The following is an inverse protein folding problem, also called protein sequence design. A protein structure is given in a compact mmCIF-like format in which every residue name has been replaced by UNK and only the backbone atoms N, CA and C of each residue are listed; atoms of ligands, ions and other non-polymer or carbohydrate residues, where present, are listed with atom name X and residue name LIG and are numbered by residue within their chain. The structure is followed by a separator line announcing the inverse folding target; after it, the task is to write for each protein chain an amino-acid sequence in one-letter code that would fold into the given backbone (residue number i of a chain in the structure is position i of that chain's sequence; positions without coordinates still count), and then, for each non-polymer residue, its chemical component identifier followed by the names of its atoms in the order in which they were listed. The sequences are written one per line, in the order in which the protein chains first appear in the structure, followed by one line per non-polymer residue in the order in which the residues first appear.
data_IF_411202318174
#
_entry.id   IF_411202318174
#
_cell.length_a   1.000
_cell.length_b   1.000
_cell.length_c   1.000
_cell.angle_alpha   90.00
_cell.angle_beta   90.00
_cell.angle_gamma   90.00
#
_symmetry.space_group_name_H-M   'P 1'
#
loop_
_entity.id
_entity.type
_entity.pdbx_description
1 polymer ?
#
# COMPACT_ATOMS: atom_id res chain seq x y z
N UNK A 1 -6.86 -26.03 -2.08
CA UNK A 1 -6.14 -25.60 -1.20
C UNK A 1 -5.28 -24.00 -1.96
N UNK A 2 -4.98 -22.68 -1.31
CA UNK A 2 -4.19 -21.79 -1.84
C UNK A 2 -2.91 -21.53 -1.37
N UNK A 3 -2.18 -21.44 -2.46
CA UNK A 3 -0.64 -21.29 -2.09
C UNK A 3 -0.53 -19.86 -2.03
N UNK A 4 -0.15 -19.28 -1.04
CA UNK A 4 0.45 -17.72 -0.92
C UNK A 4 1.88 -17.13 -1.20
N UNK A 5 2.48 -17.08 -2.42
CA UNK A 5 4.03 -16.83 -2.33
C UNK A 5 3.90 -15.10 -1.73
N UNK A 6 4.94 -14.76 -1.20
CA UNK A 6 5.58 -13.55 -0.88
C UNK A 6 7.28 -13.22 -0.41
N UNK A 7 7.18 -12.06 -0.19
CA UNK A 7 8.47 -11.50 0.34
C UNK A 7 8.47 -11.58 1.30
N UNK A 8 9.70 -12.32 2.41
CA UNK A 8 9.89 -12.89 3.44
C UNK A 8 11.06 -13.72 3.73
N UNK A 9 11.38 -14.28 5.06
CA UNK A 9 12.10 -15.14 5.14
C UNK A 9 11.48 -15.96 6.67
N UNK A 10 11.67 -17.16 7.08
CA UNK A 10 11.34 -17.57 8.22
C UNK A 10 10.02 -17.78 8.60
N UNK A 11 9.27 -17.70 7.58
CA UNK A 11 7.71 -17.62 7.72
C UNK A 11 6.88 -16.06 7.99
N UNK A 12 7.80 -15.48 8.02
CA UNK A 12 7.27 -14.09 7.95
C UNK A 12 7.52 -13.05 6.64
N UNK A 13 6.73 -12.53 6.70
CA UNK A 13 6.01 -11.81 5.49
C UNK A 13 7.30 -10.11 5.64
N UNK A 14 7.80 -10.00 4.30
CA UNK A 14 8.67 -8.82 4.57
C UNK A 14 7.83 -7.14 4.11
N UNK A 15 8.44 -6.56 5.15
CA UNK A 15 7.87 -5.03 5.34
C UNK A 15 8.27 -4.59 3.28
N UNK A 16 9.53 -4.81 2.80
CA UNK A 16 9.55 -4.02 1.93
C UNK A 16 8.25 -4.08 0.79
N UNK A 17 7.45 -5.20 1.00
CA UNK A 17 6.46 -5.26 -0.01
C UNK A 17 5.07 -5.08 0.57
N UNK A 18 4.50 -3.99 0.18
CA UNK A 18 3.18 -3.51 0.83
C UNK A 18 2.21 -4.70 -0.03
N UNK A 19 2.00 -4.67 -0.55
CA UNK A 19 1.04 -5.58 -1.65
C UNK A 19 0.88 -7.17 -1.04
N UNK A 20 2.47 -8.02 -0.58
CA UNK A 20 2.69 -9.14 0.07
C UNK A 20 1.80 -8.98 1.53
N UNK A 21 2.63 -8.14 2.18
CA UNK A 21 1.16 -7.48 3.16
C UNK A 21 0.40 -7.55 3.29
N UNK A 22 -0.54 -6.89 2.43
CA UNK A 22 -2.38 -6.61 2.26
C UNK A 22 -2.80 -7.66 1.77
N UNK A 23 -2.27 -8.78 0.99
CA UNK A 23 -2.37 -9.92 0.74
C UNK A 23 -2.54 -10.85 1.76
N UNK A 24 -1.68 -10.77 2.82
CA UNK A 24 -2.01 -11.73 4.01
C UNK A 24 -2.87 -11.41 5.19
N UNK A 25 -3.08 -10.50 5.13
CA UNK A 25 -3.91 -9.83 5.89
C UNK A 25 -5.31 -10.02 5.27
N UNK A 26 -5.34 -9.91 3.88
CA UNK A 26 -6.94 -10.29 3.35
C UNK A 26 -7.22 -11.58 3.49
N UNK A 27 -6.01 -12.69 3.00
CA UNK A 27 -6.50 -13.77 3.32
C UNK A 27 -6.63 -14.28 4.88
N UNK A 28 -5.79 -13.85 5.76
CA UNK A 28 -5.88 -14.03 7.09
C UNK A 28 -7.11 -14.07 7.82
N UNK A 29 -7.69 -12.89 7.57
CA UNK A 29 -9.24 -12.24 7.74
C UNK A 29 -10.32 -13.21 7.25
N UNK A 30 -10.21 -12.99 5.61
CA UNK A 30 -11.50 -13.52 5.19
C UNK A 30 -11.64 -15.20 5.49
N UNK A 31 -10.30 -15.73 5.04
CA UNK A 31 -9.98 -17.56 5.01
C UNK A 31 -9.86 -17.75 6.56
N UNK A 32 -10.55 -18.01 7.24
CA UNK A 32 -10.70 -18.16 9.05
C UNK A 32 -10.42 -20.13 9.05
N UNK A 33 -10.21 -20.85 8.44
CA UNK A 33 -9.90 -21.70 8.06
C UNK A 33 -7.96 -22.14 7.75
N UNK A 34 -7.52 -22.20 8.78
CA UNK A 34 -6.03 -22.51 8.36
C UNK A 34 -5.24 -23.11 7.37
N UNK A 35 -6.21 -24.06 7.22
CA UNK A 35 -6.41 -25.32 6.38
C UNK A 35 -6.43 -25.14 5.03
N UNK A 36 -6.64 -24.04 4.74
CA UNK A 36 -7.44 -23.88 3.25
C UNK A 36 -6.19 -22.96 2.41
N UNK A 37 -5.48 -22.32 3.22
CA UNK A 37 -4.33 -21.87 2.70
C UNK A 37 -3.04 -21.59 3.53
N UNK A 38 -2.36 -21.68 2.76
CA UNK A 38 -0.59 -21.46 3.35
C UNK A 38 0.24 -20.20 2.78
N UNK A 39 1.36 -19.52 3.35
CA UNK A 39 2.46 -18.43 3.15
C UNK A 39 3.34 -19.24 2.95
N UNK A 40 4.04 -19.06 1.83
CA UNK A 40 4.89 -19.37 1.45
C UNK A 40 5.84 -18.28 1.05
N UNK A 41 6.80 -18.47 2.18
CA UNK A 41 7.87 -17.03 2.24
C UNK A 41 8.64 -17.36 0.69
N UNK A 42 9.27 -16.43 0.33
CA UNK A 42 10.04 -17.17 -1.16
C UNK A 42 11.45 -17.66 -0.79
N UNK A 43 11.57 -18.64 -0.53
CA UNK A 43 13.43 -19.16 -0.38
C UNK A 43 13.39 -19.84 -2.01
N UNK A 44 12.90 -20.30 -2.76
CA UNK A 44 12.34 -21.21 -3.71
C UNK A 44 12.19 -20.68 -4.66
N UNK A 45 13.46 -20.64 -5.51
CA UNK A 45 13.31 -19.50 -6.72
C UNK A 45 12.71 -20.30 -7.77
N UNK A 46 12.15 -21.94 -7.89
CA UNK A 46 12.49 -22.28 -9.00
C UNK A 46 10.95 -22.35 -9.95
N UNK A 47 9.72 -21.61 -9.24
CA UNK A 47 8.80 -21.49 -9.57
C UNK A 47 8.84 -19.94 -10.60
N UNK A 48 9.88 -19.25 -10.31
CA UNK A 48 9.97 -17.99 -10.89
C UNK A 48 10.53 -17.66 -12.31
N UNK A 49 10.70 -19.13 -12.73
CA UNK A 49 10.95 -19.01 -14.43
C UNK A 49 9.50 -19.10 -15.17
N UNK A 50 8.37 -18.72 -14.38
CA UNK A 50 7.49 -18.42 -14.77
C UNK A 50 6.72 -17.23 -15.43
N UNK A 51 7.00 -16.40 -14.54
CA UNK A 51 6.65 -15.16 -14.25
C UNK A 51 7.83 -14.43 -13.88
N UNK A 52 7.34 -12.59 -14.52
CA UNK A 52 8.39 -11.35 -14.21
C UNK A 52 8.72 -10.87 -12.79
N UNK A 53 9.14 -11.69 -11.52
CA UNK A 53 9.40 -11.84 -10.56
C UNK A 53 8.35 -11.05 -10.11
N UNK A 54 7.39 -11.07 -10.32
CA UNK A 54 6.33 -10.09 -9.17
C UNK A 54 5.63 -10.80 -8.09
N UNK A 55 5.65 -10.58 -6.81
CA UNK A 55 5.09 -11.01 -5.63
C UNK A 55 4.00 -9.97 -5.33
N UNK A 56 2.99 -10.23 -5.09
CA UNK A 56 2.42 -11.58 -4.85
C UNK A 56 2.15 -11.80 -5.50
N UNK A 57 1.72 -13.08 -5.73
CA UNK A 57 1.03 -14.47 -6.25
C UNK A 57 0.39 -15.32 -5.48
N UNK A 58 -0.38 -16.01 -5.90
CA UNK A 58 -1.33 -16.84 -5.10
C UNK A 58 -1.72 -18.41 -6.27
N UNK A 59 -1.11 -19.43 -6.22
CA UNK A 59 -1.49 -20.71 -6.53
C UNK A 59 -2.85 -21.03 -5.94
N UNK A 60 -3.90 -21.72 -6.68
CA UNK A 60 -4.75 -22.59 -6.79
C UNK A 60 -5.07 -23.96 -6.94
N UNK A 61 -4.47 -24.95 -6.13
CA UNK A 61 -4.27 -26.16 -6.30
C UNK A 61 -5.34 -27.08 -6.70
N UNK A 62 -6.55 -26.64 -6.25
CA UNK A 62 -8.22 -26.71 -7.13
C UNK A 62 -8.33 -26.82 -8.29
N UNK A 63 -7.80 -25.94 -9.09
CA UNK A 63 -8.10 -24.99 -10.08
C UNK A 63 -7.06 -25.39 -10.84
N UNK A 64 -6.40 -26.58 -11.10
CA UNK A 64 -5.17 -26.64 -12.45
C UNK A 64 -3.95 -26.13 -12.14
N UNK A 65 -3.79 -25.73 -10.81
CA UNK A 65 -2.50 -24.84 -10.43
C UNK A 65 -2.65 -23.06 -11.09
N UNK A 66 -3.88 -22.72 -10.94
CA UNK A 66 -3.96 -21.31 -11.67
C UNK A 66 -3.21 -20.43 -10.68
N UNK A 67 -2.01 -20.00 -11.60
CA UNK A 67 -1.75 -18.82 -11.08
C UNK A 67 -2.30 -17.35 -11.18
N UNK A 68 -2.49 -16.31 -10.33
CA UNK A 68 -2.99 -15.05 -10.17
C UNK A 68 -2.10 -14.24 -9.64
N UNK A 69 -1.31 -13.32 -10.22
CA UNK A 69 -0.24 -12.36 -9.65
C UNK A 69 -1.10 -10.90 -9.32
N UNK A 70 -0.54 -10.13 -8.27
CA UNK A 70 -0.81 -9.03 -7.55
C UNK A 70 -2.00 -9.08 -6.36
N UNK A 71 -1.80 -8.41 -5.70
CA UNK A 71 -2.95 -7.82 -4.37
C UNK A 71 -4.82 -7.71 -4.73
N UNK A 72 -4.52 -6.65 -6.14
CA UNK A 72 -6.01 -6.89 -6.68
C UNK A 72 -6.74 -7.66 -7.60
N UNK A 73 -5.69 -8.79 -8.85
CA UNK A 73 -6.79 -9.54 -8.92
C UNK A 73 -6.50 -11.02 -8.28
N UNK A 74 -5.66 -10.96 -6.74
CA UNK A 74 -5.85 -12.21 -5.93
C UNK A 74 -7.05 -11.66 -5.11
N UNK A 75 -7.58 -10.66 -4.88
CA UNK A 75 -8.72 -10.74 -4.30
C UNK A 75 -9.90 -10.86 -5.14
N UNK A 76 -10.07 -9.96 -6.27
CA UNK A 76 -11.01 -10.67 -7.57
C UNK A 76 -11.13 -11.62 -7.49
N UNK A 77 -10.29 -12.66 -7.46
CA UNK A 77 -10.63 -14.36 -7.49
C UNK A 77 -10.59 -14.80 -6.75
N UNK A 78 -10.40 -14.27 -5.10
CA UNK A 78 -10.77 -15.17 -4.16
C UNK A 78 -12.70 -14.98 -3.85
N UNK A 79 -12.88 -13.83 -3.77
CA UNK A 79 -14.31 -12.68 -4.11
C UNK A 79 -14.83 -13.90 -4.73
N UNK A 80 -14.64 -14.34 -6.16
CA UNK A 80 -15.20 -15.48 -7.25
C UNK A 80 -15.24 -16.79 -6.69
N UNK A 81 -14.34 -17.20 -6.06
CA UNK A 81 -14.67 -18.36 -5.61
C UNK A 81 -15.60 -19.04 -4.67
N UNK A 82 -15.67 -17.85 -3.37
CA UNK A 82 -16.34 -17.94 -2.49
C UNK A 82 -16.75 -16.45 -2.02
N UNK A 83 -17.99 -16.27 -1.95
CA UNK A 83 -18.57 -15.16 -1.92
C UNK A 83 -18.02 -14.73 0.04
N UNK A 84 -17.85 -15.85 0.49
CA UNK A 84 -18.04 -15.67 2.24
C UNK A 84 -16.30 -15.69 2.14
N UNK A 85 -15.81 -15.21 1.65
CA UNK A 85 -13.89 -14.67 1.29
C UNK A 85 -14.12 -13.14 0.79
N UNK A 86 -15.41 -12.77 0.55
CA UNK A 86 -15.42 -11.35 0.40
C UNK A 86 -15.75 -10.44 1.59
N UNK A 87 -14.27 -9.14 2.01
CA UNK A 87 -14.04 -8.86 3.04
C UNK A 87 -15.01 -7.04 2.83
N UNK A 88 -15.54 -7.12 1.68
CA UNK A 88 -16.16 -5.84 0.99
C UNK A 88 -17.83 -5.86 0.88
N UNK A 89 -17.90 -7.46 0.71
CA UNK A 89 -19.71 -8.05 0.81
C UNK A 89 -20.55 -6.84 0.85
N UNK A 90 -20.42 -6.14 2.59
CA UNK A 90 -20.85 -5.36 2.92
C UNK A 90 -21.19 -3.97 2.61
N UNK A 91 -20.52 -3.75 1.42
CA UNK A 91 -20.75 -2.55 0.66
C UNK A 91 -21.54 -2.49 -0.09
N UNK A 92 -22.13 -4.12 -0.52
CA UNK A 92 -22.93 -4.22 -1.52
C UNK A 92 -24.15 -4.13 -1.03
N UNK A 93 -24.95 -4.12 0.89
CA UNK A 93 -25.91 -3.95 1.10
C UNK A 93 -27.27 -3.62 0.48
N UNK A 94 -28.29 -4.89 0.05
CA UNK A 94 -28.86 -4.76 -0.85
C UNK A 94 -30.26 -4.18 -0.15
N UNK A 95 -30.44 -3.04 -0.90
CA UNK A 95 -31.85 -2.61 -0.63
C UNK A 95 -32.67 -3.32 -1.14
N UNK A 96 -32.67 -4.18 -2.15
CA UNK A 96 -33.33 -5.45 -2.42
C UNK A 96 -34.20 -6.56 -1.37
N UNK A 97 -33.01 -6.93 -0.20
CA UNK A 97 -33.69 -7.18 0.58
C UNK A 97 -35.16 -6.82 1.68
N UNK A 98 -35.15 -5.37 1.31
CA UNK A 98 -36.10 -4.74 1.76
C UNK A 98 -37.58 -4.23 0.91
N UNK A 99 -37.18 -4.64 -0.09
CA UNK A 99 -38.15 -4.80 -1.46
C UNK A 99 -39.20 -6.41 -1.21
N UNK A 100 -38.37 -7.12 -0.88
CA UNK A 100 -38.72 -8.56 -0.71
C UNK A 100 -39.51 -8.43 0.99
N UNK A 101 -39.17 -8.01 1.64
CA UNK A 101 -40.24 -7.71 2.86
C UNK A 101 -41.06 -6.89 2.56
N UNK A 102 -41.45 -6.18 2.06
CA UNK A 102 -42.79 -5.11 1.68
C UNK A 102 -43.16 -5.95 0.45
N UNK A 103 -43.13 -6.48 -0.53
CA UNK A 103 -44.11 -7.25 -1.14
C UNK A 103 -44.76 -8.12 -0.60
N UNK A 104 -43.84 -9.23 0.19
CA UNK A 104 -45.02 -10.44 1.68
C UNK A 104 -46.03 -9.13 2.52
N UNK A 105 -45.50 -8.09 2.63
CA UNK A 105 -46.74 -7.19 3.71
C UNK A 105 -47.69 -6.43 3.20
N UNK A 106 -47.29 -6.33 1.27
CA UNK A 106 -48.36 -5.73 0.43
C UNK A 106 -49.76 -6.34 0.13
N UNK A 107 -49.37 -7.63 0.57
CA UNK A 107 -50.17 -8.98 -0.04
C UNK A 107 -50.61 -9.79 1.29
N UNK A 108 -50.97 -8.80 2.63
CA UNK A 108 -51.79 -9.03 3.55
C UNK A 108 -52.81 -7.56 4.22
N UNK A 109 -52.57 -6.26 2.75
CA UNK A 109 -53.10 -5.14 3.70
C UNK A 109 -53.91 -4.45 1.84
N UNK A 110 -54.30 -5.79 1.42
CA UNK A 110 -55.60 -5.37 0.87
C UNK A 110 -57.03 -5.27 0.70
N UNK A 111 -57.34 -4.35 1.41
CA UNK A 111 -58.28 -3.46 1.88
C UNK A 111 -58.10 -2.07 2.83
N UNK A 112 -57.12 -0.91 1.94
CA UNK A 112 -57.73 0.64 1.78
C UNK A 112 -57.15 1.18 0.61
N UNK A 113 -58.22 1.36 -0.20
CA UNK A 113 -57.88 2.26 -1.21
C UNK A 113 -57.92 3.78 -1.00
N UNK A 114 -56.47 5.01 -0.58
CA UNK A 114 -56.75 6.21 -1.09
C UNK A 114 -55.39 6.82 -0.81
N UNK A 115 -54.71 7.78 -1.80
CA UNK A 115 -54.24 9.13 -1.35
C UNK A 115 -52.78 8.34 -1.29
N UNK A 116 -51.96 8.60 -1.99
CA UNK A 116 -50.90 9.18 -2.61
C UNK A 116 -50.05 9.44 -3.91
N UNK A 117 -50.18 10.12 -4.64
CA UNK A 117 -49.17 10.12 -5.60
C UNK A 117 -47.52 11.29 -5.56
N UNK A 118 -47.58 11.12 -4.52
CA UNK A 118 -45.94 11.88 -4.18
C UNK A 118 -45.00 11.60 -3.65
N UNK A 119 -45.26 9.91 -3.48
CA UNK A 119 -43.54 9.18 -3.40
C UNK A 119 -43.47 8.57 -4.17
N UNK A 120 -43.20 8.86 -5.60
CA UNK A 120 -42.36 8.32 -7.03
C UNK A 120 -41.76 8.83 -7.28
N UNK A 121 -41.25 10.18 -6.35
CA UNK A 121 -39.97 10.77 -7.04
C UNK A 121 -38.85 10.75 -5.89
N UNK A 122 -39.10 10.33 -4.95
CA UNK A 122 -37.45 9.90 -4.02
C UNK A 122 -36.67 8.21 -4.21
N UNK A 123 -37.61 7.86 -4.47
CA UNK A 123 -37.12 6.30 -4.74
C UNK A 123 -36.23 5.77 -5.71
N UNK A 124 -35.16 6.71 -6.43
CA UNK A 124 -34.58 6.59 -7.60
C UNK A 124 -33.04 7.12 -7.04
N UNK A 125 -32.75 7.64 -5.84
CA UNK A 125 -31.87 7.73 -5.26
C UNK A 125 -31.06 6.58 -4.36
N UNK A 126 -31.65 5.34 -4.09
CA UNK A 126 -30.90 4.43 -3.48
C UNK A 126 -30.48 3.94 -4.30
N UNK A 127 -30.57 3.15 -5.81
CA UNK A 127 -29.90 1.95 -5.98
C UNK A 127 -28.62 2.17 -6.52
N UNK A 128 -28.08 3.44 -6.45
CA UNK A 128 -26.91 3.48 -7.11
C UNK A 128 -25.82 3.68 -6.09
N UNK A 129 -25.79 3.86 -4.67
CA UNK A 129 -24.69 3.89 -3.74
C UNK A 129 -24.08 3.17 -4.13
N UNK A 130 -24.55 1.14 -3.71
CA UNK A 130 -24.25 0.74 -3.50
C UNK A 130 -23.27 -0.08 -4.41
N UNK A 131 -22.98 0.28 -5.22
CA UNK A 131 -21.89 -0.66 -6.89
C UNK A 131 -20.72 0.62 -6.32
N UNK A 132 -21.42 1.85 -6.51
CA UNK A 132 -20.51 3.18 -6.07
C UNK A 132 -19.48 2.96 -5.40
N UNK A 133 -19.53 2.71 -4.02
CA UNK A 133 -18.86 2.41 -3.23
C UNK A 133 -18.17 1.06 -3.32
N UNK A 134 -18.24 -0.04 -4.03
CA UNK A 134 -17.30 -1.07 -4.63
C UNK A 134 -16.59 -0.88 -5.83
N UNK A 135 -16.88 0.81 -6.49
CA UNK A 135 -15.98 1.00 -7.42
C UNK A 135 -15.01 2.06 -6.64
N UNK A 136 -15.40 2.91 -5.57
CA UNK A 136 -14.65 4.00 -4.66
C UNK A 136 -13.72 3.33 -4.48
N UNK A 137 -13.90 2.17 -3.61
CA UNK A 137 -13.05 1.25 -2.82
C UNK A 137 -12.08 0.53 -3.57
N UNK A 138 -12.12 0.76 -5.27
CA UNK A 138 -11.35 -0.08 -6.03
C UNK A 138 -10.46 1.10 -6.76
N UNK A 139 -10.81 2.07 -6.44
CA UNK A 139 -10.49 3.65 -7.09
C UNK A 139 -9.59 4.06 -6.11
N UNK A 140 -9.67 3.70 -4.60
CA UNK A 140 -8.62 4.40 -3.80
C UNK A 140 -7.62 2.94 -3.61
N UNK A 141 -7.57 2.20 -3.81
CA UNK A 141 -6.75 0.95 -3.82
C UNK A 141 -5.44 1.33 -5.09
N UNK A 142 -6.23 1.80 -6.16
CA UNK A 142 -5.23 2.25 -6.91
C UNK A 142 -4.51 3.84 -7.16
N UNK A 143 -5.50 4.69 -5.94
CA UNK A 143 -4.71 5.76 -5.34
C UNK A 143 -4.29 5.42 -4.46
N UNK A 144 -4.00 4.87 -3.69
CA UNK A 144 -3.10 4.90 -2.85
C UNK A 144 -2.02 3.58 -3.48
N UNK A 145 -2.23 2.97 -4.10
CA UNK A 145 -1.01 2.48 -4.72
C UNK A 145 0.14 3.00 -5.53
N UNK A 146 -0.74 3.84 -6.48
CA UNK A 146 0.34 5.35 -7.34
C UNK A 146 0.96 6.24 -6.48
N UNK A 147 0.28 6.21 -5.60
CA UNK A 147 1.07 7.25 -4.47
C UNK A 147 1.96 7.36 -3.42
N UNK A 148 1.49 5.99 -3.08
CA UNK A 148 2.63 5.39 -1.77
C UNK A 148 3.53 4.53 -2.51
N UNK A 149 3.30 3.58 -3.73
CA UNK A 149 4.58 3.04 -4.09
C UNK A 149 6.05 3.36 -4.28
N UNK A 150 5.87 4.91 -4.73
CA UNK A 150 6.76 5.81 -5.53
C UNK A 150 7.74 6.16 -3.86
N UNK A 151 6.41 6.52 -2.95
CA UNK A 151 7.55 6.94 -1.27
C UNK A 151 7.95 5.45 -0.87
N UNK A 152 7.33 4.48 -1.13
CA UNK A 152 7.87 3.01 -0.30
C UNK A 152 8.90 2.87 -1.45
N UNK A 153 8.89 3.14 -3.07
CA UNK A 153 10.51 2.79 -3.73
C UNK A 153 11.21 3.62 -3.37
N UNK A 154 11.06 5.12 -3.22
CA UNK A 154 12.24 5.81 -2.52
C UNK A 154 12.61 5.36 -1.29
N UNK A 155 12.29 4.94 -0.23
CA UNK A 155 12.42 4.93 0.69
C UNK A 155 12.56 3.42 0.87
N UNK A 156 12.96 2.24 0.38
CA UNK A 156 13.55 1.23 0.40
C UNK A 156 14.72 0.76 -0.71
N UNK A 157 14.28 1.30 -2.49
CA UNK A 157 15.41 1.62 -3.58
C UNK A 157 16.33 2.35 -3.41
N UNK A 158 16.11 4.03 -3.01
CA UNK A 158 16.76 5.05 -3.58
C UNK A 158 17.20 5.92 -2.16
N UNK A 159 16.66 5.44 -1.35
CA UNK A 159 17.25 6.10 -0.34
C UNK A 159 18.73 4.49 0.22
N UNK A 160 20.17 5.92 -0.01
CA UNK A 160 21.38 4.12 -0.05
C UNK A 160 21.17 3.72 1.40
N UNK A 161 20.84 4.19 2.43
CA UNK A 161 21.47 4.01 3.63
C UNK A 161 20.33 2.83 4.26
N UNK A 162 19.22 2.98 3.78
CA UNK A 162 18.11 2.08 3.63
C UNK A 162 18.07 0.74 2.74
N UNK A 163 18.85 1.04 1.26
CA UNK A 163 18.88 0.45 0.31
C UNK A 163 19.95 -0.90 0.53
N UNK A 164 21.06 -0.42 1.23
CA UNK A 164 22.65 -0.84 1.49
C UNK A 164 22.30 -1.84 2.54
N UNK A 165 21.94 -1.56 4.03
CA UNK A 165 22.20 -1.81 4.81
C UNK A 165 20.90 -2.70 5.30
N UNK A 166 19.40 -2.31 5.02
CA UNK A 166 18.67 -3.30 5.14
C UNK A 166 17.95 -4.15 4.03
N UNK A 167 17.69 -3.35 2.79
CA UNK A 167 16.83 -4.06 1.64
C UNK A 167 17.46 -4.93 0.74
N UNK A 168 18.64 -4.38 0.57
CA UNK A 168 19.84 -5.70 -0.02
C UNK A 168 20.14 -7.00 0.67
N UNK A 169 19.79 -6.98 2.18
CA UNK A 169 20.18 -8.14 3.12
C UNK A 169 19.15 -8.66 3.34
N UNK A 170 17.51 -8.41 3.11
CA UNK A 170 16.25 -8.67 2.91
C UNK A 170 16.29 -9.92 1.92
N UNK A 171 17.03 -9.39 0.67
CA UNK A 171 17.03 -9.92 -0.85
C UNK A 171 17.89 -11.55 -0.49
N UNK A 172 19.28 -11.34 0.06
CA UNK A 172 20.58 -11.82 0.13
C UNK A 172 19.74 -12.93 1.42
N UNK A 173 19.69 -12.76 2.34
CA UNK A 173 18.48 -13.79 3.27
C UNK A 173 17.44 -14.65 2.43
N UNK A 174 16.52 -14.34 1.74
CA UNK A 174 15.11 -14.58 1.07
C UNK A 174 15.62 -15.40 -0.26
N UNK A 175 16.98 -15.31 -0.82
CA UNK A 175 17.43 -15.52 -2.16
C UNK A 175 18.26 -16.03 -2.51
N UNK A 176 18.31 -17.16 -3.25
CA UNK A 176 19.62 -17.93 -3.90
C UNK A 176 20.50 -16.74 -4.53
N UNK A 177 21.78 -17.36 -4.65
CA UNK A 177 22.72 -16.88 -5.73
C UNK A 177 22.29 -17.74 -7.27
N UNK A 178 21.83 -16.08 -8.15
CA UNK A 178 22.51 -15.20 -8.52
C UNK A 178 21.26 -14.46 -8.01
N UNK A 179 20.08 -14.33 -7.91
CA UNK A 179 18.87 -14.09 -7.89
C UNK A 179 18.97 -12.87 -6.41
N UNK A 180 19.42 -12.76 -6.09
CA UNK A 180 20.23 -12.34 -5.19
C UNK A 180 20.72 -10.83 -4.77
N UNK A 181 21.42 -10.83 -6.25
CA UNK A 181 21.95 -9.78 -6.66
C UNK A 181 21.23 -9.13 -7.59
N UNK A 182 20.82 -9.57 -8.59
CA UNK A 182 19.67 -9.46 -9.79
C UNK A 182 18.65 -8.46 -9.57
N UNK A 183 18.33 -9.11 -8.57
CA UNK A 183 16.50 -8.95 -8.09
C UNK A 183 16.62 -6.92 -7.64
N UNK A 184 17.39 -7.03 -6.14
CA UNK A 184 17.50 -5.92 -5.59
C UNK A 184 17.67 -4.53 -7.02
N UNK A 185 18.86 -5.06 -7.55
CA UNK A 185 18.92 -4.04 -8.81
C UNK A 185 17.94 -4.25 -9.66
N UNK A 186 17.67 -4.72 -10.18
CA UNK A 186 16.21 -4.45 -11.07
C UNK A 186 15.12 -3.88 -10.07
N UNK A 187 14.88 -3.74 -8.90
CA UNK A 187 14.06 -3.51 -8.26
C UNK A 187 14.72 -1.77 -8.11
N UNK A 188 15.76 -1.33 -8.12
CA UNK A 188 16.04 -0.45 -7.58
C UNK A 188 15.96 0.63 -9.21
N UNK A 189 16.21 -0.16 -10.20
CA UNK A 189 16.63 0.54 -11.34
C UNK A 189 14.72 0.90 -12.15
N UNK A 190 13.96 -0.13 -11.73
CA UNK A 190 12.40 0.55 -11.46
C UNK A 190 12.06 1.64 -10.72
N UNK A 191 12.47 1.57 -9.54
CA UNK A 191 12.50 2.47 -8.44
C UNK A 191 13.12 3.78 -8.98
N UNK A 192 13.92 4.02 -9.65
CA UNK A 192 14.46 5.42 -10.27
C UNK A 192 13.82 5.21 -11.34
N UNK A 193 12.87 4.62 -12.01
CA UNK A 193 12.39 5.13 -13.15
C UNK A 193 11.06 6.07 -12.99
N UNK A 194 10.52 5.15 -11.93
CA UNK A 194 9.30 5.65 -10.67
C UNK A 194 9.27 7.18 -10.49
N UNK A 195 10.46 6.99 -9.30
CA UNK A 195 10.75 8.49 -8.27
C UNK A 195 11.26 9.72 -9.18
N UNK A 196 11.40 9.59 -10.73
CA UNK A 196 12.03 10.28 -11.72
C UNK A 196 10.58 11.28 -11.88
N UNK A 197 9.62 10.25 -12.04
CA UNK A 197 7.74 10.93 -12.52
C UNK A 197 7.34 12.37 -11.73
N UNK A 198 8.02 11.65 -10.29
CA UNK A 198 7.31 12.63 -9.38
C UNK A 198 8.72 13.67 -8.64
N UNK A 199 9.26 14.20 -9.16
CA UNK A 199 10.21 14.92 -8.71
C UNK A 199 11.46 14.64 -7.32
N UNK A 200 11.05 12.99 -7.17
CA UNK A 200 11.80 12.52 -5.96
C UNK A 200 13.33 12.15 -6.82
N UNK A 201 13.75 12.09 -7.81
CA UNK A 201 14.81 11.66 -8.60
C UNK A 201 14.98 13.02 -8.86
N UNK A 202 16.44 12.97 -9.02
CA UNK A 202 17.31 13.83 -9.91
C UNK A 202 16.87 14.60 -11.04
N UNK A 203 15.72 14.34 -11.61
CA UNK A 203 15.85 14.65 -13.44
C UNK A 203 15.06 15.93 -13.60
N UNK A 204 14.01 16.46 -12.66
CA UNK A 204 13.21 17.77 -12.97
C UNK A 204 13.75 18.61 -11.93
N UNK A 205 15.57 19.32 -12.03
CA UNK A 205 15.97 20.06 -11.27
C UNK A 205 15.56 21.23 -11.13
N UNK A 206 14.92 21.59 -9.81
CA UNK A 206 14.86 22.90 -9.49
C UNK A 206 15.78 24.43 -9.80
N UNK A 207 15.62 25.07 -10.18
CA UNK A 207 17.16 25.77 -9.76
C UNK A 207 18.49 25.71 -8.60
N UNK A 208 17.84 25.61 -7.42
CA UNK A 208 18.67 25.53 -6.15
C UNK A 208 18.96 24.14 -6.32
N UNK A 209 18.39 22.89 -7.27
CA UNK A 209 19.33 21.74 -7.45
C UNK A 209 20.37 21.60 -8.11
N UNK A 210 19.93 22.14 -9.43
CA UNK A 210 20.99 22.45 -10.34
C UNK A 210 22.31 23.48 -9.62
N UNK A 211 22.44 23.94 -9.01
CA UNK A 211 23.23 24.79 -8.13
C UNK A 211 23.96 23.68 -7.38
N UNK A 212 22.78 23.34 -6.71
CA UNK A 212 23.95 21.92 -5.95
C UNK A 212 23.90 20.88 -6.10
N UNK A 213 24.25 20.39 -7.53
CA UNK A 213 24.55 19.62 -7.91
C UNK A 213 25.82 20.43 -9.03
N UNK A 214 25.96 20.94 -9.25
CA UNK A 214 26.88 21.83 -10.16
C UNK A 214 27.56 22.23 -8.57
N UNK A 215 27.56 22.94 -7.34
CA UNK A 215 28.85 22.67 -6.33
C UNK A 215 29.34 21.41 -6.30
N UNK A 216 28.50 20.48 -6.12
CA UNK A 216 28.60 19.15 -6.10
C UNK A 216 29.83 18.54 -6.59
N UNK A 217 29.79 18.68 -8.35
CA UNK A 217 30.27 18.48 -8.97
C UNK A 217 31.93 19.41 -9.51
N UNK A 218 31.57 20.62 -9.08
CA UNK A 218 33.00 21.89 -9.11
C UNK A 218 33.83 21.46 -7.59
N UNK A 219 33.34 21.24 -6.52
CA UNK A 219 34.02 20.25 -5.25
C UNK A 219 34.30 19.15 -6.11
N UNK A 220 33.77 17.89 -6.42
CA UNK A 220 34.17 16.51 -6.85
C UNK A 220 35.95 16.94 -8.18
N UNK A 221 36.18 17.76 -8.54
CA UNK A 221 36.97 18.31 -9.65
C UNK A 221 37.93 19.30 -9.15
N UNK A 222 38.38 19.66 -8.04
CA UNK A 222 39.13 19.94 -7.59
C UNK A 222 40.13 19.67 -7.21
N UNK A 223 41.49 20.19 -7.48
CA UNK A 223 42.47 19.22 -7.26
C UNK A 223 42.90 18.85 -5.64
N UNK A 224 43.55 18.27 -4.84
CA UNK A 224 43.86 18.32 -3.45
C UNK A 224 45.16 18.61 -3.11
N UNK A 225 45.28 19.85 -2.91
CA UNK A 225 46.68 20.66 -2.88
C UNK A 225 47.35 20.53 -1.22
N UNK A 226 46.50 20.21 -0.50
CA UNK A 226 47.09 19.81 0.76
C UNK A 226 46.36 19.09 1.84
N UNK A 227 46.58 18.38 2.85
CA UNK A 227 45.51 17.34 3.58
C UNK A 227 44.51 18.23 4.47
N UNK A 228 44.81 19.44 5.39
CA UNK A 228 43.92 19.97 5.46
C UNK A 228 43.11 20.90 4.70
N UNK A 229 43.56 20.79 3.03
CA UNK A 229 42.53 20.86 2.07
C UNK A 229 41.64 19.75 1.80
N UNK A 230 42.24 18.78 1.79
CA UNK A 230 41.44 17.08 1.64
C UNK A 230 40.11 17.34 2.92
N UNK A 231 40.57 17.27 3.87
CA UNK A 231 39.83 17.26 4.98
C UNK A 231 38.52 18.24 5.17
N UNK A 232 39.14 19.45 5.00
CA UNK A 232 37.67 20.30 4.49
C UNK A 232 37.17 20.27 3.55
N UNK A 233 37.52 19.59 2.23
CA UNK A 233 36.95 19.60 0.76
C UNK A 233 35.95 18.23 1.39
N UNK A 234 36.15 17.08 2.11
CA UNK A 234 35.10 16.13 2.40
C UNK A 234 34.30 16.18 3.68
N UNK A 235 34.72 17.32 4.57
CA UNK A 235 33.60 18.14 5.34
C UNK A 235 32.61 18.71 4.47
N UNK A 236 32.91 19.80 3.58
CA UNK A 236 32.15 20.18 2.70
C UNK A 236 31.26 19.39 1.89
N UNK A 237 32.05 18.54 1.00
CA UNK A 237 31.09 17.30 0.38
C UNK A 237 29.99 16.33 1.01
N UNK A 238 30.25 15.83 1.91
CA UNK A 238 29.88 15.64 3.16
C UNK A 238 28.14 16.02 3.49
N UNK A 239 28.85 17.56 3.49
CA UNK A 239 27.65 18.95 3.78
C UNK A 239 26.55 18.53 2.97
N UNK A 240 27.27 18.79 1.80
CA UNK A 240 26.43 18.95 0.34
C UNK A 240 25.73 17.66 0.44
N UNK A 241 26.08 16.44 0.30
CA UNK A 241 25.31 15.22 0.42
C UNK A 241 24.12 15.24 1.13
N UNK A 242 24.34 15.70 2.65
CA UNK A 242 23.26 15.81 3.53
C UNK A 242 22.24 16.42 3.19
N UNK A 243 22.52 17.97 2.64
CA UNK A 243 21.81 19.17 2.35
C UNK A 243 21.02 18.55 1.46
N UNK A 244 21.24 18.05 0.48
CA UNK A 244 20.88 16.81 -0.85
C UNK A 244 19.77 15.87 -0.81
N UNK A 245 19.95 15.07 0.62
CA UNK A 245 19.38 13.84 1.00
C UNK A 245 17.93 14.56 1.85
N UNK A 246 18.66 15.62 2.61
CA UNK A 246 17.42 15.81 3.48
C UNK A 246 16.68 16.50 2.73
N UNK A 247 16.50 17.72 1.76
CA UNK A 247 15.61 18.15 0.70
C UNK A 247 14.79 16.95 -0.16
N UNK A 248 14.88 16.20 -0.33
CA UNK A 248 14.65 14.69 -0.94
C UNK A 248 13.71 14.43 -0.12
N UNK A 249 13.65 14.02 1.29
CA UNK A 249 12.94 13.62 2.42
C UNK A 249 12.35 14.48 2.87
N UNK A 250 12.39 15.96 3.15
CA UNK A 250 11.38 16.93 3.28
C UNK A 250 10.34 16.25 2.17
N UNK A 251 10.65 16.53 0.81
CA UNK A 251 9.80 16.41 -0.43
C UNK A 251 8.77 14.90 -0.20
N UNK A 252 9.32 14.05 -0.07
CA UNK A 252 8.76 12.73 0.35
C UNK A 252 7.79 12.88 1.45
N UNK A 253 8.17 13.75 2.67
CA UNK A 253 7.32 13.85 3.71
C UNK A 253 5.94 14.66 3.57
N UNK A 254 6.33 16.06 2.42
CA UNK A 254 5.27 16.18 2.22
C UNK A 254 4.26 16.07 0.93
N UNK A 255 5.28 14.71 0.47
CA UNK A 255 3.59 13.79 -0.67
C UNK A 255 2.89 12.70 0.34
N UNK A 256 3.90 12.39 1.53
CA UNK A 256 3.03 11.54 2.40
C UNK A 256 1.49 12.37 3.18
N UNK A 257 1.77 13.96 3.50
CA UNK A 257 1.54 14.72 4.06
C UNK A 257 0.10 14.88 3.13
N UNK A 258 0.74 15.62 1.85
CA UNK A 258 -0.63 15.59 1.09
C UNK A 258 -1.69 14.35 0.72
N UNK A 259 -1.25 13.12 0.36
CA UNK A 259 -1.70 12.12 0.43
C UNK A 259 -2.60 11.73 1.68
N UNK A 260 -2.21 11.89 3.19
CA UNK A 260 -2.91 11.53 4.05
C UNK A 260 -3.78 12.71 4.22
N UNK A 261 -3.97 13.62 3.90
CA UNK A 261 -4.62 15.07 4.00
C UNK A 261 -5.56 14.44 2.98
N UNK A 262 -5.68 14.19 2.01
CA UNK A 262 -6.49 13.93 0.99
C UNK A 262 -7.18 12.81 1.10
N UNK A 263 -7.12 11.84 2.02
CA UNK A 263 -7.40 10.74 2.90
C UNK A 263 -8.66 11.15 3.74
N UNK A 264 -7.85 11.87 4.76
CA UNK A 264 -8.68 12.63 5.85
C UNK A 264 -9.97 13.56 5.26
N UNK A 265 -9.62 14.00 4.32
CA UNK A 265 -10.87 15.00 3.72
C UNK A 265 -11.78 14.22 3.01
N UNK A 266 -11.35 12.39 2.40
CA UNK A 266 -12.36 11.80 2.00
C UNK A 266 -13.63 11.04 3.09
N UNK A 267 -12.50 10.71 3.61
CA UNK A 267 -13.48 10.46 5.62
C UNK A 267 -14.20 11.37 5.71
N UNK A 268 -13.76 12.51 5.98
CA UNK A 268 -14.56 13.89 6.60
C UNK A 268 -15.86 14.09 5.56
N UNK A 269 -16.21 13.88 4.34
CA UNK A 269 -17.01 13.66 3.16
C UNK A 269 -18.14 12.71 3.34
N UNK A 270 -17.29 10.97 3.49
CA UNK A 270 -18.30 9.83 3.46
C UNK A 270 -18.70 9.47 4.82
N UNK A 271 -18.17 10.70 5.67
CA UNK A 271 -18.93 10.11 7.36
C UNK A 271 -19.92 11.16 7.48
N UNK A 272 -20.06 12.76 6.80
CA UNK A 272 -21.02 13.85 6.79
C UNK A 272 -22.05 12.90 6.81
N UNK A 273 -22.74 11.85 6.49
CA UNK A 273 -24.47 12.11 6.25
C UNK A 273 -24.67 10.96 7.61
N UNK A 274 -23.82 10.30 8.57
CA UNK A 274 -24.09 9.71 9.42
C UNK A 274 -23.45 10.52 10.76
N UNK A 275 -24.22 11.00 11.59
CA UNK A 275 -24.06 11.92 12.89
C UNK A 275 -23.76 10.53 13.63
N UNK A 276 -22.55 9.70 13.32
CA UNK A 276 -22.05 8.96 14.84
C UNK A 276 -20.74 9.27 14.35
N UNK A 277 -20.19 8.66 15.42
CA UNK A 277 -18.57 8.51 16.38
C UNK A 277 -17.63 8.62 14.77
N UNK A 278 -16.36 9.26 14.91
CA UNK A 278 -14.96 9.12 14.10
C UNK A 278 -14.86 7.61 13.79
N UNK A 279 -15.40 6.80 12.42
CA UNK A 279 -14.97 6.15 12.18
C UNK A 279 -13.69 5.02 12.35
N UNK A 280 -13.42 4.14 12.66
CA UNK A 280 -11.82 4.00 12.42
C UNK A 280 -11.39 3.16 11.24
N UNK A 281 -12.16 3.33 10.22
CA UNK A 281 -11.99 2.46 8.65
C UNK A 281 -12.32 3.82 7.67
N UNK A 282 -11.80 3.34 6.30
CA UNK A 282 -12.59 4.18 5.53
C UNK A 282 -13.84 4.79 4.95
N UNK A 283 -14.40 3.63 4.81
CA UNK A 283 -15.76 3.00 4.62
C UNK A 283 -16.57 3.43 5.87
N UNK A 284 -16.28 3.31 7.24
CA UNK A 284 -17.05 3.17 8.41
C UNK A 284 -16.34 2.30 9.42
N UNK A 285 -17.31 1.44 9.99
CA UNK A 285 -17.07 0.84 10.96
C UNK A 285 -16.06 -0.96 10.71
N UNK A 286 -16.24 -1.16 9.66
CA UNK A 286 -16.20 -2.44 9.23
C UNK A 286 -14.76 -2.28 8.25
N UNK A 287 -13.82 -3.51 8.38
CA UNK A 287 -12.79 -3.12 7.39
C UNK A 287 -12.67 -3.68 5.90
N UNK A 288 -12.12 -2.67 5.13
CA UNK A 288 -12.13 -3.05 3.50
C UNK A 288 -10.63 -3.16 2.59
N UNK A 289 -10.45 -4.04 1.57
CA UNK A 289 -9.63 -4.24 0.77
C UNK A 289 -8.87 -3.00 0.85
N UNK A 290 -9.63 -1.46 0.16
CA UNK A 290 -8.40 -0.48 0.76
C UNK A 290 -8.01 -0.30 1.64
N UNK A 291 -8.58 -0.47 2.85
CA UNK A 291 -8.15 0.15 4.41
C UNK A 291 -6.90 -1.11 4.32
N UNK A 292 -7.22 -2.04 4.49
CA UNK A 292 -5.97 -3.36 4.29
C UNK A 292 -4.57 -2.80 3.34
N UNK A 293 -5.06 -2.62 2.37
CA UNK A 293 -3.95 -2.30 1.42
C UNK A 293 -3.62 -0.72 2.05
N UNK A 294 -4.03 0.29 2.43
CA UNK A 294 -3.57 1.65 3.41
C UNK A 294 -2.90 0.88 4.33
N UNK A 295 -3.27 0.63 5.30
CA UNK A 295 -2.55 -0.31 6.66
C UNK A 295 -1.36 -0.89 6.27
N UNK A 296 -1.11 -1.72 5.34
CA UNK A 296 0.21 -2.61 4.99
C UNK A 296 1.21 -1.48 4.52
N UNK A 297 1.10 -0.14 3.38
CA UNK A 297 1.61 0.33 2.93
C UNK A 297 2.01 1.78 4.68
N UNK A 298 1.55 1.79 5.35
CA UNK A 298 1.76 2.48 6.33
C UNK A 298 2.76 1.74 7.54
N UNK A 299 2.38 0.23 7.72
CA UNK A 299 3.62 -0.89 8.38
C UNK A 299 4.61 -0.58 7.52
N UNK A 300 4.62 -1.19 6.36
CA UNK A 300 5.82 -0.38 5.48
C UNK A 300 6.82 0.97 5.81
N UNK A 301 5.66 1.46 5.85
CA UNK A 301 7.00 3.32 5.98
C UNK A 301 6.83 3.02 7.33
N UNK A 302 6.05 2.62 8.54
CA UNK A 302 6.67 2.87 9.72
C UNK A 302 7.68 1.76 10.41
N UNK A 303 8.21 0.91 9.13
CA UNK A 303 9.35 0.00 9.66
C UNK A 303 10.73 0.56 10.72
N UNK A 304 10.76 -0.11 11.75
CA UNK A 304 12.08 0.58 12.52
C UNK A 304 13.11 -0.17 12.60
N UNK A 305 12.92 -0.86 11.70
CA UNK A 305 14.23 -2.26 11.55
C UNK A 305 15.19 -0.98 10.41
N UNK A 306 14.65 -0.13 9.90
CA UNK A 306 14.92 0.89 8.78
C UNK A 306 16.14 1.85 9.50
N UNK A 307 17.45 1.43 8.89
CA UNK A 307 18.66 2.62 9.53
C UNK A 307 18.25 4.24 9.35
N UNK A 308 17.60 4.80 8.14
CA UNK A 308 17.32 6.21 8.13
C UNK A 308 15.41 6.16 8.48
N UNK A 309 15.26 6.09 9.44
CA UNK A 309 13.80 6.30 9.68
C UNK A 309 13.09 7.67 9.63
N UNK A 310 13.17 8.44 8.91
CA UNK A 310 13.04 10.00 8.89
C UNK A 310 11.19 9.98 8.93
N UNK A 311 10.43 9.09 7.91
CA UNK A 311 8.97 8.69 7.75
C UNK A 311 8.81 8.01 9.04
N UNK A 312 8.93 7.20 9.84
CA UNK A 312 9.13 6.24 10.60
C UNK A 312 8.33 7.74 11.87
N UNK A 313 9.72 8.56 11.89
CA UNK A 313 9.23 9.24 13.13
C UNK A 313 8.17 10.36 13.06
N UNK A 314 8.17 10.88 11.35
CA UNK A 314 7.21 11.85 11.49
C UNK A 314 5.92 11.34 11.33
N UNK A 315 5.79 9.90 11.28
CA UNK A 315 4.06 9.69 11.20
C UNK A 315 3.91 9.19 12.58
N UNK A 316 4.80 8.80 13.71
CA UNK A 316 4.37 8.86 15.20
C UNK A 316 4.24 10.29 15.62
N UNK A 317 4.75 11.33 15.15
CA UNK A 317 4.47 12.74 15.68
C UNK A 317 3.14 12.87 15.36
N UNK A 318 2.95 12.90 13.85
CA UNK A 318 1.48 13.80 13.37
C UNK A 318 0.75 12.62 13.45
N UNK A 319 0.57 11.19 13.05
CA UNK A 319 -0.40 10.36 13.17
C UNK A 319 -0.30 9.42 13.60
N UNK A 320 -0.16 9.67 15.14
CA UNK A 320 -0.18 8.18 16.13
C UNK A 320 -1.14 7.29 16.06
N UNK A 321 -2.44 7.95 16.07
CA UNK A 321 -3.92 6.57 15.72
C UNK A 321 -3.68 5.95 14.52
N UNK A 322 -3.01 6.18 13.26
CA UNK A 322 -3.35 5.20 11.97
C UNK A 322 -2.21 4.63 12.69
N UNK A 323 -0.94 5.32 12.95
CA UNK A 323 -0.02 4.28 13.67
C UNK A 323 -0.46 2.90 14.60
N UNK A 324 -1.05 3.04 15.91
CA UNK A 324 -1.42 2.47 16.51
C UNK A 324 -2.29 1.09 15.90
N UNK A 325 -3.36 2.31 15.03
CA UNK A 325 -4.37 0.91 13.76
C UNK A 325 -3.03 -0.03 13.22
N UNK A 326 -2.45 0.50 12.41
CA UNK A 326 -0.95 -0.60 11.78
C UNK A 326 -0.60 -1.19 12.60
N UNK A 327 0.11 -1.26 13.81
CA UNK A 327 0.87 -1.93 14.84
C UNK A 327 -0.56 -3.23 15.30
N UNK A 328 -1.62 -2.58 15.28
CA UNK A 328 -2.90 -3.98 15.53
C UNK A 328 -2.75 -4.71 14.31
N UNK A 329 -2.88 -4.70 13.28
CA UNK A 329 -2.46 -5.34 12.02
C UNK A 329 -1.07 -6.08 11.80
N UNK A 330 -0.07 -5.55 12.35
CA UNK A 330 1.22 -6.19 12.56
C UNK A 330 1.32 -7.39 13.03
N UNK A 331 0.45 -7.25 14.08
CA UNK A 331 0.70 -9.21 14.57
C UNK A 331 -0.11 -9.99 14.41
N UNK A 332 -1.17 -9.46 13.06
CA UNK A 332 -1.91 -10.72 12.43
C UNK A 332 -0.95 -11.31 12.07
N UNK A 333 -0.08 -11.09 11.32
CA UNK A 333 1.22 -11.46 10.36
C UNK A 333 2.07 -12.17 10.64
N UNK A 334 2.51 -11.98 11.99
CA UNK A 334 3.44 -13.14 12.66
C UNK A 334 2.39 -14.22 13.57
#
# INVERSE_FOLDING_TARGET
MFELYVWGSNGQVSKISPECLATCIYLKLSIKDSNKFTVITSKDTSYFKLIDYVLPFLIDTTNNNKVIEGYHNIIKYIKKININYDLDDWLIEDEFSNYQKNENNENNENNKINKNNENLLNNHKGTNSSISDELLNFGLISIINDSLKVINYYYYYINDENYNNYTCSVFKDGLSFPLNFYLPSSYKKIAEDSTIIIDLSNDKKNKVEVELDKRLEEELNLPKLSSLHSDLYEKNLTKLKLLKKTKINLRCLNLIENFLQDIDIYESYHNFDNNTQKSNFLFGNQITSSDIYLISNIISLNNKDLPDNFIHSYLNLKYPKLIQLAESFDKIHI
#
